data_IF_977896723266
#
_entry.id   IF_977896723266
#
_cell.length_a   1.000
_cell.length_b   1.000
_cell.length_c   1.000
_cell.angle_alpha   90.00
_cell.angle_beta   90.00
_cell.angle_gamma   90.00
#
_symmetry.space_group_name_H-M   'P 1'
#
loop_
_entity.id
_entity.type
_entity.pdbx_description
1 polymer ?
#
# COMPACT_ATOMS: atom_id res chain seq x y z
N UNK A 1 12.95 20.51 -35.50
CA UNK A 1 14.36 20.53 -36.37
C UNK A 1 15.09 21.65 -35.52
N UNK A 2 16.39 21.26 -34.73
CA UNK A 2 16.78 22.13 -34.13
C UNK A 2 17.92 23.29 -35.16
N UNK A 3 17.20 24.48 -34.74
CA UNK A 3 17.99 25.72 -35.80
C UNK A 3 18.69 25.90 -35.42
N UNK A 4 19.58 24.83 -35.08
CA UNK A 4 21.03 25.59 -34.78
C UNK A 4 22.26 24.55 -35.75
N UNK A 5 21.37 23.50 -35.89
CA UNK A 5 22.66 22.01 -37.21
C UNK A 5 23.27 22.89 -37.76
N UNK A 6 22.32 23.89 -38.87
CA UNK A 6 22.99 24.64 -39.75
C UNK A 6 24.17 25.96 -39.96
N UNK A 7 24.48 26.19 -38.46
CA UNK A 7 25.65 26.82 -37.96
C UNK A 7 26.86 26.11 -37.63
N UNK A 8 26.46 24.94 -37.23
CA UNK A 8 27.62 24.33 -36.67
C UNK A 8 28.23 23.42 -37.93
N UNK A 9 27.59 23.23 -39.33
CA UNK A 9 28.02 22.38 -40.41
C UNK A 9 28.16 23.48 -40.82
N UNK A 10 28.29 25.03 -40.59
CA UNK A 10 29.40 26.29 -41.67
C UNK A 10 30.63 26.49 -40.31
N UNK A 11 30.86 25.80 -39.69
CA UNK A 11 31.44 26.01 -38.36
C UNK A 11 31.56 27.71 -37.38
N UNK A 12 29.92 27.89 -37.34
CA UNK A 12 29.82 29.06 -36.72
C UNK A 12 28.96 28.64 -35.53
N UNK A 13 29.39 29.68 -34.71
CA UNK A 13 28.62 29.81 -33.03
C UNK A 13 27.43 29.34 -33.22
N UNK A 14 27.00 28.41 -32.46
CA UNK A 14 25.03 28.58 -32.17
C UNK A 14 24.81 29.74 -31.87
N UNK A 15 23.08 30.21 -31.78
CA UNK A 15 23.06 31.68 -31.11
C UNK A 15 23.29 31.01 -30.01
N UNK A 16 23.12 31.97 -29.19
CA UNK A 16 22.58 32.18 -27.06
C UNK A 16 21.22 31.68 -27.20
N UNK A 17 20.29 31.82 -28.17
CA UNK A 17 18.65 31.79 -27.55
C UNK A 17 18.39 30.33 -27.60
N UNK A 18 19.72 29.09 -28.65
CA UNK A 18 19.14 28.10 -28.80
C UNK A 18 19.55 27.26 -27.66
N UNK A 19 18.77 26.04 -27.48
CA UNK A 19 18.59 25.18 -26.18
C UNK A 19 20.21 24.34 -26.13
N UNK A 20 20.63 23.84 -27.06
CA UNK A 20 21.87 23.50 -27.25
C UNK A 20 23.16 24.30 -27.06
N UNK A 21 23.06 25.79 -27.25
CA UNK A 21 24.05 26.35 -27.15
C UNK A 21 25.12 26.15 -26.01
N UNK A 22 24.65 26.53 -25.00
CA UNK A 22 24.89 25.34 -23.82
C UNK A 22 26.10 24.50 -23.74
N UNK A 23 25.35 23.43 -24.55
CA UNK A 23 25.68 22.09 -24.79
C UNK A 23 27.46 21.85 -25.30
N UNK A 24 27.82 22.55 -25.74
CA UNK A 24 29.25 22.63 -26.57
C UNK A 24 29.16 21.16 -27.99
N UNK A 25 27.75 21.44 -28.79
CA UNK A 25 27.73 21.06 -29.56
C UNK A 25 28.29 20.72 -30.84
N UNK A 26 28.38 19.28 -31.16
CA UNK A 26 29.39 18.93 -32.60
C UNK A 26 28.85 18.11 -33.47
N UNK A 27 29.04 18.10 -34.81
CA UNK A 27 28.53 17.25 -35.67
C UNK A 27 29.99 15.55 -35.52
N UNK A 28 29.52 14.60 -35.19
CA UNK A 28 30.26 13.14 -35.45
C UNK A 28 30.40 12.86 -36.99
N UNK A 29 31.25 11.68 -37.10
CA UNK A 29 31.74 11.84 -38.20
C UNK A 29 30.49 10.99 -38.69
N UNK A 30 29.39 10.46 -38.14
CA UNK A 30 28.18 9.90 -38.61
C UNK A 30 27.09 10.72 -38.64
N UNK A 31 27.86 12.24 -38.96
CA UNK A 31 26.75 13.13 -38.96
C UNK A 31 25.66 13.27 -38.05
N UNK A 32 25.92 12.84 -37.18
CA UNK A 32 24.45 12.87 -35.80
C UNK A 32 25.30 14.34 -35.04
N UNK A 33 24.48 14.42 -34.34
CA UNK A 33 24.27 15.64 -33.17
C UNK A 33 24.74 15.33 -32.10
N UNK A 34 26.47 15.56 -31.85
CA UNK A 34 26.58 14.97 -30.33
C UNK A 34 27.35 16.25 -29.38
N UNK A 35 26.79 15.53 -28.02
CA UNK A 35 27.84 16.74 -26.81
C UNK A 35 29.18 16.70 -26.63
N UNK A 36 29.96 17.45 -26.66
CA UNK A 36 31.87 17.69 -26.29
C UNK A 36 31.52 17.76 -24.97
N UNK A 37 31.67 16.83 -24.40
CA UNK A 37 32.07 16.97 -22.59
C UNK A 37 33.16 16.83 -22.24
N UNK A 38 33.20 17.26 -20.68
CA UNK A 38 34.41 16.93 -20.15
C UNK A 38 34.87 15.89 -19.66
N UNK A 39 34.65 14.41 -20.26
CA UNK A 39 34.90 13.22 -19.97
C UNK A 39 35.40 12.25 -21.55
N UNK A 40 35.67 13.32 -21.83
CA UNK A 40 37.14 12.95 -22.96
C UNK A 40 38.13 11.26 -23.15
N UNK A 41 38.43 11.94 -21.55
CA UNK A 41 39.78 11.01 -20.93
C UNK A 41 39.53 9.84 -20.36
N UNK A 42 37.97 9.47 -19.76
CA UNK A 42 37.33 8.93 -18.93
C UNK A 42 37.81 7.16 -19.82
N UNK A 43 37.67 5.96 -19.17
CA UNK A 43 37.24 4.84 -19.73
C UNK A 43 36.06 4.22 -20.40
N UNK A 44 34.93 5.27 -20.13
CA UNK A 44 33.85 5.67 -20.91
C UNK A 44 33.37 4.78 -22.39
N UNK A 45 32.79 4.38 -22.94
CA UNK A 45 32.59 4.11 -24.55
C UNK A 45 32.35 5.39 -24.84
N UNK A 46 32.64 5.53 -26.60
CA UNK A 46 32.66 6.76 -27.30
C UNK A 46 30.90 7.31 -27.07
N UNK A 47 29.71 6.66 -27.11
CA UNK A 47 28.36 7.20 -26.57
C UNK A 47 27.98 7.84 -25.59
N UNK A 48 28.55 7.10 -24.36
CA UNK A 48 28.56 7.60 -22.84
C UNK A 48 29.39 8.91 -22.88
N UNK A 49 30.85 9.23 -23.49
CA UNK A 49 31.51 10.48 -23.32
C UNK A 49 30.60 11.42 -24.35
N UNK A 50 30.18 10.78 -25.52
CA UNK A 50 29.77 12.18 -26.48
C UNK A 50 28.07 11.96 -26.65
N UNK A 51 26.83 12.00 -25.71
CA UNK A 51 25.39 11.58 -26.04
C UNK A 51 25.17 12.47 -27.24
N UNK A 52 24.30 11.88 -28.00
CA UNK A 52 23.25 12.13 -29.06
C UNK A 52 22.45 13.18 -28.58
N UNK A 53 22.13 14.10 -29.07
CA UNK A 53 21.75 15.50 -28.55
C UNK A 53 19.88 15.10 -29.42
N UNK A 54 19.32 14.84 -28.82
CA UNK A 54 17.93 14.71 -28.93
C UNK A 54 16.58 15.66 -28.91
N UNK A 55 16.13 16.29 -29.72
CA UNK A 55 14.99 17.02 -29.41
C UNK A 55 13.87 16.92 -28.79
N UNK A 56 13.11 17.35 -28.25
CA UNK A 56 11.62 17.28 -27.62
C UNK A 56 10.89 17.40 -28.77
N UNK A 57 10.92 15.92 -29.32
CA UNK A 57 9.77 15.61 -30.08
C UNK A 57 9.16 13.78 -29.60
N UNK A 58 8.42 13.06 -31.17
CA UNK A 58 7.37 12.19 -30.43
C UNK A 58 8.56 11.26 -30.16
N UNK A 59 9.75 10.55 -30.88
CA UNK A 59 10.63 9.70 -31.06
C UNK A 59 11.23 9.74 -29.14
N UNK A 60 11.69 11.23 -28.97
CA UNK A 60 12.04 11.17 -27.75
C UNK A 60 11.44 10.90 -26.15
N UNK A 61 10.08 10.96 -27.09
CA UNK A 61 8.96 10.49 -25.53
C UNK A 61 8.81 8.98 -25.61
N UNK A 62 8.89 8.57 -27.48
CA UNK A 62 9.26 6.91 -26.82
C UNK A 62 9.98 6.46 -26.60
N UNK A 63 11.41 6.87 -26.59
CA UNK A 63 12.43 6.34 -25.83
C UNK A 63 12.41 6.03 -24.36
N UNK A 64 12.14 7.57 -24.20
CA UNK A 64 11.56 7.59 -22.65
C UNK A 64 10.91 7.09 -21.82
N UNK A 65 9.63 6.64 -22.89
CA UNK A 65 8.55 5.41 -22.41
C UNK A 65 9.23 4.10 -22.19
N UNK A 66 10.09 3.56 -23.67
CA UNK A 66 10.17 2.82 -23.55
C UNK A 66 11.31 1.93 -22.48
N UNK A 67 12.57 2.75 -22.02
CA UNK A 67 13.28 2.90 -21.36
C UNK A 67 12.95 3.03 -19.64
N UNK A 68 11.76 3.95 -19.61
CA UNK A 68 10.75 3.66 -18.19
C UNK A 68 10.13 1.94 -17.80
N UNK A 69 9.88 1.57 -18.98
CA UNK A 69 9.30 0.09 -18.93
C UNK A 69 10.25 -0.80 -18.69
N UNK A 70 11.63 -0.86 -19.44
CA UNK A 70 12.50 -1.55 -19.31
C UNK A 70 13.08 -1.68 -18.00
N UNK A 71 12.91 -0.36 -17.64
CA UNK A 71 14.14 -0.41 -16.11
C UNK A 71 12.45 -1.10 -14.99
N UNK A 72 11.70 -1.57 -15.23
CA UNK A 72 10.79 -1.91 -14.75
C UNK A 72 9.89 -0.58 -13.89
N UNK A 73 9.40 0.47 -14.14
CA UNK A 73 9.04 1.52 -13.69
C UNK A 73 9.71 1.85 -12.44
N UNK A 74 11.02 2.22 -12.57
CA UNK A 74 12.18 2.70 -11.73
C UNK A 74 11.90 4.56 -11.62
N UNK A 75 12.59 4.86 -10.78
CA UNK A 75 12.67 6.31 -10.30
C UNK A 75 12.95 7.30 -11.24
N UNK A 76 12.67 8.31 -11.27
CA UNK A 76 12.83 9.12 -12.55
C UNK A 76 14.41 9.91 -12.51
N UNK A 77 15.19 9.72 -11.44
CA UNK A 77 16.77 9.76 -11.51
C UNK A 77 17.57 8.50 -12.07
N UNK A 78 17.00 7.52 -11.89
CA UNK A 78 17.27 6.71 -12.62
C UNK A 78 16.90 6.71 -13.84
N UNK A 79 15.98 6.58 -14.27
CA UNK A 79 15.56 6.86 -15.77
C UNK A 79 16.68 7.79 -16.71
N UNK A 80 16.62 9.07 -15.91
CA UNK A 80 17.43 10.23 -16.64
C UNK A 80 18.88 9.84 -16.69
N UNK A 81 19.39 8.91 -15.51
CA UNK A 81 20.96 8.40 -15.46
C UNK A 81 21.22 7.67 -16.82
N UNK A 82 20.34 6.60 -16.82
CA UNK A 82 20.08 5.90 -17.64
C UNK A 82 20.01 6.00 -19.37
N UNK A 83 18.74 7.31 -19.64
CA UNK A 83 18.99 7.93 -20.91
C UNK A 83 19.77 8.76 -20.74
N UNK A 84 20.70 9.36 -20.32
CA UNK A 84 22.06 10.44 -20.06
C UNK A 84 22.98 9.71 -20.88
N UNK A 85 23.36 8.34 -20.06
CA UNK A 85 24.54 7.22 -20.95
C UNK A 85 24.94 7.33 -22.45
N UNK A 86 23.07 7.53 -23.10
CA UNK A 86 23.43 7.84 -24.61
C UNK A 86 23.17 8.42 -25.09
N UNK A 87 22.26 9.42 -24.29
CA UNK A 87 21.02 10.61 -25.14
C UNK A 87 20.98 12.33 -24.17
N UNK A 88 21.45 12.76 -24.81
CA UNK A 88 20.71 14.37 -24.25
C UNK A 88 19.54 14.79 -24.79
N UNK A 89 18.71 13.93 -24.15
CA UNK A 89 17.09 14.59 -24.69
C UNK A 89 17.00 16.03 -23.90
N UNK A 90 16.66 17.14 -24.45
CA UNK A 90 16.65 18.95 -24.45
C UNK A 90 15.31 18.17 -23.34
N UNK A 91 15.30 19.14 -22.16
CA UNK A 91 14.04 19.02 -20.92
C UNK A 91 14.16 17.42 -20.72
N UNK A 92 14.71 16.47 -20.81
CA UNK A 92 14.67 14.64 -20.15
C UNK A 92 13.86 14.82 -18.94
N UNK A 93 14.42 15.23 -17.91
CA UNK A 93 13.71 15.56 -16.43
C UNK A 93 12.54 16.01 -16.73
N UNK A 94 11.88 16.68 -17.21
CA UNK A 94 10.39 16.76 -17.63
C UNK A 94 9.58 16.02 -17.90
N UNK A 95 10.42 15.45 -19.29
CA UNK A 95 9.58 14.61 -19.59
C UNK A 95 9.62 13.33 -18.84
N UNK A 96 10.55 12.72 -18.07
CA UNK A 96 10.51 11.90 -17.58
C UNK A 96 9.55 11.45 -16.18
N UNK A 97 9.38 12.52 -15.80
CA UNK A 97 8.28 13.11 -14.79
C UNK A 97 6.90 12.62 -15.29
N UNK A 98 6.92 13.44 -16.22
CA UNK A 98 5.38 13.76 -17.23
C UNK A 98 5.04 12.06 -17.37
N UNK A 99 6.05 11.54 -17.71
CA UNK A 99 6.10 9.75 -17.96
C UNK A 99 5.50 8.91 -17.08
N UNK A 100 5.89 9.13 -15.89
CA UNK A 100 6.18 8.56 -14.39
C UNK A 100 4.79 8.72 -13.99
N UNK A 101 4.19 9.93 -14.14
CA UNK A 101 2.94 10.61 -13.54
C UNK A 101 1.86 10.07 -14.49
N UNK A 102 1.99 9.52 -15.64
CA UNK A 102 1.02 9.19 -16.43
C UNK A 102 0.85 7.51 -16.60
N UNK A 103 1.62 7.15 -15.81
CA UNK A 103 1.69 5.93 -16.24
C UNK A 103 1.32 5.23 -15.30
N UNK A 104 -0.18 4.15 -15.48
CA UNK A 104 -1.07 3.73 -14.79
C UNK A 104 -0.33 2.57 -13.76
N UNK A 105 0.76 1.55 -14.08
CA UNK A 105 1.43 1.12 -13.19
C UNK A 105 1.88 1.49 -11.79
N UNK A 106 2.92 2.44 -12.33
CA UNK A 106 3.29 3.65 -11.25
C UNK A 106 2.14 4.60 -10.54
N UNK A 107 0.97 4.99 -10.93
CA UNK A 107 0.04 5.57 -10.31
C UNK A 107 -0.51 4.41 -9.24
N UNK A 108 -0.48 3.10 -9.35
CA UNK A 108 -1.06 2.00 -9.06
C UNK A 108 0.05 2.30 -7.36
N UNK A 109 1.25 1.80 -7.94
CA UNK A 109 2.45 1.83 -6.70
C UNK A 109 2.54 2.74 -5.83
N UNK A 110 2.93 4.14 -6.89
CA UNK A 110 3.19 5.33 -5.85
C UNK A 110 1.65 5.71 -5.15
N UNK A 111 0.33 5.25 -5.24
CA UNK A 111 -0.94 5.35 -4.56
C UNK A 111 -0.68 5.87 -3.08
N UNK A 112 -1.00 7.42 -2.31
CA UNK A 112 -0.83 7.72 -1.85
C UNK A 112 -2.43 6.51 -0.46
N UNK A 113 -1.74 6.17 0.78
CA UNK A 113 -2.56 5.30 1.35
C UNK A 113 -3.80 6.54 1.79
N UNK A 114 -5.05 5.41 2.06
CA UNK A 114 -6.11 6.72 2.62
C UNK A 114 -5.82 7.52 4.23
N UNK A 115 -5.62 8.71 4.38
CA UNK A 115 -5.78 9.12 5.64
C UNK A 115 -6.47 8.83 6.25
N UNK A 116 -6.55 7.81 7.00
CA UNK A 116 -7.88 7.37 8.11
C UNK A 116 -7.92 8.48 8.87
N UNK A 117 -9.09 9.55 8.85
CA UNK A 117 -8.75 10.27 9.92
C UNK A 117 -9.08 9.31 11.52
N UNK A 118 -8.44 9.62 12.81
CA UNK A 118 -8.57 9.01 13.76
C UNK A 118 -9.90 8.88 14.70
N UNK A 119 -10.77 8.40 14.16
CA UNK A 119 -12.25 8.58 14.77
C UNK A 119 -12.21 8.14 16.28
N UNK A 120 -13.21 8.94 16.95
CA UNK A 120 -13.47 9.20 18.43
C UNK A 120 -13.52 7.63 18.88
N UNK A 121 -13.06 7.38 20.32
CA UNK A 121 -12.79 5.93 20.29
C UNK A 121 -14.73 6.15 20.72
N UNK A 122 -15.03 4.39 20.87
CA UNK A 122 -17.02 4.39 20.99
C UNK A 122 -16.97 4.55 22.67
N UNK A 123 -17.54 5.07 22.64
CA UNK A 123 -18.49 5.69 24.00
C UNK A 123 -18.57 4.33 24.96
N UNK A 124 -18.85 3.33 24.80
CA UNK A 124 -18.35 1.97 25.50
C UNK A 124 -17.21 1.78 26.09
N UNK A 125 -15.81 2.69 25.14
CA UNK A 125 -14.66 2.50 25.72
C UNK A 125 -14.10 3.38 26.69
N UNK A 126 -14.89 4.54 27.04
CA UNK A 126 -14.89 5.71 27.55
C UNK A 126 -15.56 5.48 29.28
N UNK A 127 -16.64 5.44 28.89
CA UNK A 127 -17.78 5.73 29.96
C UNK A 127 -17.34 4.39 31.21
N UNK A 128 -17.82 4.65 32.46
CA UNK A 128 -17.20 3.83 33.41
C UNK A 128 -18.72 2.91 33.51
N UNK A 129 -18.37 1.75 33.37
CA UNK A 129 -19.20 0.56 33.94
C UNK A 129 -19.16 -0.39 34.52
N UNK A 130 -20.08 -1.79 35.38
CA UNK A 130 -19.26 -2.72 36.09
C UNK A 130 -18.46 -3.58 34.82
N UNK A 131 -17.54 -4.18 35.41
CA UNK A 131 -16.26 -4.97 34.75
C UNK A 131 -17.44 -5.94 33.76
N UNK A 132 -17.08 -6.38 32.77
CA UNK A 132 -17.67 -7.56 31.71
C UNK A 132 -19.19 -6.63 31.45
N UNK A 133 -19.73 -5.44 32.02
CA UNK A 133 -21.04 -5.28 31.43
C UNK A 133 -21.06 -5.02 30.02
N UNK A 134 -20.05 -4.36 29.28
CA UNK A 134 -19.85 -4.66 27.80
C UNK A 134 -18.35 -5.42 27.47
N UNK A 135 -18.82 -6.40 26.59
CA UNK A 135 -17.82 -7.62 26.52
C UNK A 135 -17.80 -7.77 24.78
N UNK A 136 -16.77 -7.88 24.50
CA UNK A 136 -16.29 -8.03 23.15
C UNK A 136 -16.09 -9.82 23.01
N UNK A 137 -16.35 -10.84 22.08
CA UNK A 137 -16.13 -12.07 21.77
C UNK A 137 -15.68 -12.41 20.85
N UNK A 138 -14.55 -12.80 20.54
CA UNK A 138 -13.76 -13.61 19.69
C UNK A 138 -13.22 -14.76 19.78
N UNK A 139 -13.10 -15.41 18.57
CA UNK A 139 -12.37 -17.02 18.50
C UNK A 139 -11.27 -16.43 18.16
N UNK A 140 -10.05 -17.35 19.09
CA UNK A 140 -8.63 -17.26 18.70
C UNK A 140 -8.39 -18.45 17.96
N UNK A 141 -7.69 -18.86 16.94
CA UNK A 141 -6.71 -19.82 16.97
C UNK A 141 -7.49 -21.43 16.93
N UNK A 142 -5.89 -22.54 16.16
CA UNK A 142 -6.11 -23.98 16.27
C UNK A 142 -5.33 -24.12 17.41
N UNK A 143 -5.71 -24.81 18.58
CA UNK A 143 -4.89 -25.32 19.37
C UNK A 143 -4.95 -26.95 19.87
N UNK A 144 -4.04 -27.08 20.19
CA UNK A 144 -3.66 -28.92 20.19
C UNK A 144 -3.92 -28.79 21.69
N UNK A 145 -4.58 -29.55 22.59
CA UNK A 145 -3.90 -29.44 23.89
C UNK A 145 -3.43 -30.58 24.20
N UNK A 146 -2.26 -31.16 25.06
CA UNK A 146 -1.42 -31.73 25.46
C UNK A 146 -1.59 -33.17 25.43
N UNK A 147 -3.25 -33.34 26.17
CA UNK A 147 -3.98 -34.70 25.99
C UNK A 147 -4.68 -35.01 25.17
N UNK A 148 -5.11 -34.23 24.00
CA UNK A 148 -5.95 -34.30 22.70
C UNK A 148 -4.68 -34.04 21.68
N UNK A 149 -3.69 -34.45 21.51
CA UNK A 149 -2.60 -33.84 20.12
C UNK A 149 -3.46 -33.72 18.62
N UNK A 150 -4.43 -34.73 18.54
CA UNK A 150 -5.30 -35.03 17.19
C UNK A 150 -5.99 -34.35 17.34
N UNK A 151 -7.16 -33.68 17.93
CA UNK A 151 -8.21 -33.06 18.07
C UNK A 151 -7.93 -31.28 18.31
N UNK A 152 -8.27 -30.79 17.52
CA UNK A 152 -8.62 -29.38 16.91
C UNK A 152 -9.11 -28.42 17.64
N UNK A 153 -8.55 -27.77 18.66
CA UNK A 153 -9.74 -26.46 19.65
C UNK A 153 -9.70 -25.20 19.54
N UNK A 154 -10.47 -24.54 19.89
CA UNK A 154 -10.23 -22.83 19.99
C UNK A 154 -10.79 -22.10 21.13
N UNK A 155 -10.11 -21.16 21.30
CA UNK A 155 -10.59 -20.47 22.31
C UNK A 155 -11.47 -19.41 22.31
N UNK A 156 -12.83 -19.50 22.56
CA UNK A 156 -13.68 -17.99 22.69
C UNK A 156 -13.15 -17.08 23.23
N UNK A 157 -12.75 -15.90 23.20
CA UNK A 157 -12.11 -14.80 23.76
C UNK A 157 -13.50 -14.03 24.32
N UNK A 158 -13.65 -13.48 25.69
CA UNK A 158 -14.46 -12.45 26.07
C UNK A 158 -13.25 -11.59 26.90
N UNK A 159 -13.45 -10.15 25.94
CA UNK A 159 -12.68 -8.94 26.26
C UNK A 159 -13.73 -7.96 27.18
N UNK A 160 -13.70 -7.44 27.78
CA UNK A 160 -14.21 -6.56 28.71
C UNK A 160 -13.52 -5.19 28.22
N UNK A 161 -14.67 -4.13 27.63
CA UNK A 161 -14.49 -3.13 27.03
C UNK A 161 -14.41 -1.80 27.75
N UNK A 162 -14.70 -1.96 29.75
CA UNK A 162 -14.48 -0.97 30.30
C UNK A 162 -12.79 -1.51 30.98
N UNK A 163 -12.41 -2.30 31.69
CA UNK A 163 -10.87 -2.62 32.25
C UNK A 163 -10.57 -3.45 31.52
N UNK A 164 -10.52 -4.06 30.09
CA UNK A 164 -9.77 -4.49 29.15
C UNK A 164 -9.07 -5.94 29.77
N UNK A 165 -10.44 -6.40 30.52
CA UNK A 165 -9.65 -7.68 31.38
C UNK A 165 -10.27 -8.74 30.12
N UNK A 166 -9.57 -10.00 30.46
CA UNK A 166 -9.86 -11.10 29.28
C UNK A 166 -10.34 -12.36 30.22
N UNK A 167 -10.86 -13.00 29.57
CA UNK A 167 -11.05 -14.36 30.06
C UNK A 167 -11.83 -15.06 28.86
N UNK A 168 -10.87 -16.27 29.08
CA UNK A 168 -10.59 -17.40 28.10
C UNK A 168 -11.86 -18.39 28.21
N UNK A 169 -12.42 -19.16 27.11
CA UNK A 169 -13.08 -20.39 27.52
C UNK A 169 -12.55 -21.56 26.37
N UNK A 170 -12.28 -22.54 26.80
CA UNK A 170 -11.69 -23.36 25.43
C UNK A 170 -13.08 -23.96 24.88
N UNK A 171 -13.08 -24.10 23.53
CA UNK A 171 -14.10 -24.87 22.87
C UNK A 171 -13.75 -25.97 21.65
N UNK A 172 -14.38 -26.72 21.82
CA UNK A 172 -14.12 -28.59 21.04
C UNK A 172 -13.92 -27.76 19.49
N UNK A 173 -15.12 -27.28 19.24
CA UNK A 173 -15.25 -26.23 17.61
C UNK A 173 -15.59 -24.76 17.46
N UNK A 174 -16.03 -24.47 16.76
CA UNK A 174 -16.61 -23.41 16.59
C UNK A 174 -18.33 -23.14 15.83
N UNK A 175 -18.71 -24.78 16.18
CA UNK A 175 -20.07 -24.90 16.08
C UNK A 175 -20.80 -24.10 17.30
N UNK A 176 -22.12 -23.83 16.72
CA UNK A 176 -22.82 -23.10 17.46
C UNK A 176 -23.27 -23.34 18.90
N UNK A 177 -23.22 -24.66 19.63
CA UNK A 177 -23.41 -25.25 20.24
C UNK A 177 -22.82 -24.88 21.34
N UNK A 178 -20.85 -25.90 21.12
CA UNK A 178 -19.84 -24.94 21.73
C UNK A 178 -19.84 -23.58 22.11
N UNK A 179 -20.72 -22.58 20.99
CA UNK A 179 -19.99 -21.41 21.52
C UNK A 179 -21.05 -21.10 22.53
N UNK A 180 -22.40 -21.43 22.76
CA UNK A 180 -23.15 -21.32 23.42
C UNK A 180 -23.20 -21.79 25.13
N UNK A 181 -22.26 -23.13 24.93
CA UNK A 181 -21.56 -23.71 26.15
C UNK A 181 -21.06 -22.79 27.05
N UNK A 182 -19.78 -22.33 25.81
CA UNK A 182 -18.96 -21.44 26.66
C UNK A 182 -19.79 -19.90 26.90
N UNK A 183 -20.64 -19.10 26.07
CA UNK A 183 -21.23 -17.96 26.86
C UNK A 183 -22.21 -18.61 28.20
N UNK A 184 -22.33 -19.34 28.13
CA UNK A 184 -23.26 -20.08 29.82
C UNK A 184 -21.97 -20.54 30.50
N UNK A 185 -21.03 -20.62 30.41
CA UNK A 185 -19.56 -20.56 31.33
C UNK A 185 -19.09 -19.39 31.66
N UNK A 186 -18.84 -18.43 30.81
CA UNK A 186 -18.73 -17.22 31.11
C UNK A 186 -19.94 -16.63 32.21
N UNK A 187 -20.68 -16.49 31.80
CA UNK A 187 -22.10 -15.53 32.18
C UNK A 187 -22.25 -16.57 33.52
N UNK A 188 -22.16 -17.86 34.19
CA UNK A 188 -21.91 -18.28 34.98
C UNK A 188 -21.15 -17.67 36.28
N UNK A 189 -19.89 -17.81 35.74
CA UNK A 189 -18.70 -17.29 36.49
C UNK A 189 -18.73 -15.48 36.52
N UNK A 190 -19.18 -14.64 35.16
CA UNK A 190 -18.90 -13.24 35.53
C UNK A 190 -20.32 -12.59 35.59
N UNK A 191 -21.27 -13.15 35.73
CA UNK A 191 -22.57 -12.63 35.44
C UNK A 191 -23.12 -12.28 33.79
N UNK A 192 -24.21 -12.46 34.04
CA UNK A 192 -24.60 -11.72 32.18
C UNK A 192 -24.27 -10.42 31.87
N UNK A 193 -23.48 -9.91 30.99
CA UNK A 193 -22.79 -8.83 30.29
C UNK A 193 -24.40 -8.18 30.12
N UNK A 194 -24.53 -6.67 29.80
CA UNK A 194 -25.12 -5.52 29.21
C UNK A 194 -25.17 -5.80 27.86
N UNK A 195 -24.16 -6.17 27.32
CA UNK A 195 -23.78 -6.40 25.76
C UNK A 195 -22.76 -6.90 24.90
N UNK A 196 -23.05 -7.64 24.31
CA UNK A 196 -21.80 -8.65 23.87
C UNK A 196 -21.58 -7.69 22.47
N UNK A 197 -20.16 -7.70 21.51
CA UNK A 197 -20.18 -7.20 20.64
C UNK A 197 -19.21 -8.71 20.02
N UNK A 198 -19.75 -9.14 18.86
CA UNK A 198 -18.52 -9.68 18.30
C UNK A 198 -18.55 -9.18 16.89
N UNK A 199 -17.59 -10.11 16.31
CA UNK A 199 -18.02 -9.90 14.31
C UNK A 199 -18.98 -10.52 14.09
N UNK A 200 -19.28 -10.54 12.80
CA UNK A 200 -20.55 -11.30 11.91
C UNK A 200 -20.26 -12.83 11.77
N UNK A 201 -19.60 -13.41 12.43
CA UNK A 201 -19.21 -15.11 12.17
C UNK A 201 -20.93 -15.67 12.52
N UNK A 202 -21.08 -16.61 11.35
CA UNK A 202 -22.80 -17.55 11.35
C UNK A 202 -22.89 -17.99 13.00
N UNK A 203 -21.51 -18.46 13.50
CA UNK A 203 -21.51 -18.90 14.64
C UNK A 203 -22.58 -17.77 15.50
N UNK A 204 -22.14 -16.69 15.76
CA UNK A 204 -22.18 -15.29 16.92
C UNK A 204 -23.38 -15.04 16.40
N UNK A 205 -23.75 -14.75 15.04
CA UNK A 205 -24.97 -14.73 14.39
C UNK A 205 -25.97 -15.99 14.59
N UNK A 206 -25.98 -17.21 14.68
CA UNK A 206 -26.61 -18.14 15.49
C UNK A 206 -27.30 -17.82 17.22
N UNK A 207 -26.04 -17.51 17.61
CA UNK A 207 -25.75 -17.70 19.17
C UNK A 207 -27.17 -16.72 20.00
N UNK A 208 -26.75 -15.28 19.18
CA UNK A 208 -27.84 -14.36 18.91
C UNK A 208 -28.63 -14.73 19.07
N UNK A 209 -29.48 -15.39 18.01
CA UNK A 209 -30.86 -15.66 17.21
C UNK A 209 -31.29 -17.11 18.31
N UNK A 210 -30.74 -17.80 18.84
CA UNK A 210 -31.18 -19.13 19.85
C UNK A 210 -31.00 -18.53 21.01
N UNK A 211 -30.32 -17.31 21.76
CA UNK A 211 -30.11 -16.69 23.00
C UNK A 211 -31.63 -15.62 22.94
N UNK A 212 -31.78 -15.22 21.91
CA UNK A 212 -32.77 -14.66 22.07
C UNK A 212 -33.89 -14.87 22.14
N UNK A 213 -34.37 -16.17 21.15
CA UNK A 213 -35.70 -16.85 21.66
C UNK A 213 -35.56 -17.30 22.87
N UNK A 214 -34.69 -17.63 23.80
CA UNK A 214 -34.87 -18.46 25.36
C UNK A 214 -35.15 -16.99 26.21
N UNK A 215 -34.53 -15.75 25.88
CA UNK A 215 -34.98 -14.87 26.81
C UNK A 215 -36.16 -14.23 26.33
N UNK A 216 -36.40 -14.20 24.85
CA UNK A 216 -37.62 -13.56 24.60
C UNK A 216 -39.14 -14.57 25.20
N UNK A 217 -38.96 -15.89 25.44
CA UNK A 217 -39.65 -17.08 26.11
C UNK A 217 -39.60 -16.49 27.80
N UNK A 218 -38.78 -16.08 28.24
CA UNK A 218 -38.66 -15.74 29.56
C UNK A 218 -39.20 -14.22 30.55
N UNK A 219 -39.27 -13.15 29.67
CA UNK A 219 -39.18 -11.72 29.94
C UNK A 219 -38.66 -11.52 31.33
N UNK A 220 -37.55 -11.17 31.44
CA UNK A 220 -37.13 -10.30 32.02
C UNK A 220 -35.72 -9.67 32.03
N UNK A 221 -35.28 -8.67 31.58
CA UNK A 221 -33.53 -8.41 31.22
C UNK A 221 -32.62 -9.11 29.88
N UNK A 222 -33.21 -8.15 29.12
CA UNK A 222 -32.41 -8.58 27.69
C UNK A 222 -30.36 -7.66 27.35
N UNK A 223 -30.06 -8.62 27.17
CA UNK A 223 -28.26 -8.54 27.01
C UNK A 223 -29.04 -8.17 25.48
N UNK A 224 -28.35 -6.84 24.64
CA UNK A 224 -28.93 -6.39 23.83
C UNK A 224 -27.02 -6.49 22.87
N UNK A 225 -27.47 -7.82 21.82
CA UNK A 225 -26.40 -7.57 20.94
C UNK A 225 -26.11 -6.98 20.22
N UNK A 226 -24.77 -5.30 20.13
CA UNK A 226 -25.10 -4.33 19.85
C UNK A 226 -23.94 -4.59 18.11
N UNK A 227 -24.54 -4.25 16.79
CA UNK A 227 -23.25 -4.12 16.30
C UNK A 227 -22.15 -3.47 16.59
#
# INVERSE_FOLDING_TARGET
MFYGVSYIEKNSSVPNTSPIASLNPYLAEDEILRIKGRLQLSELSYEEKHPVILPKCHLSLLLVRHVHKLLNHAGVDTLVSTLRSGYWIVGLRRQAKRVKRKCVACKRLDSKHCSQPVAPLPEMRVTKAPVFSVTGLDYCGLFYCVDMPTKKHYILLFTCAVVRAIHLELTDSLALFDCILAIRRFASRRGLPRVFHSYNAKTFMGARRSIEKVFWTLQSTVALFGT
#
